data_IF_279868528848
#
_entry.id   IF_279868528848
#
_cell.length_a   1.000
_cell.length_b   1.000
_cell.length_c   1.000
_cell.angle_alpha   90.00
_cell.angle_beta   90.00
_cell.angle_gamma   90.00
#
_symmetry.space_group_name_H-M   'P 1'
#
loop_
_entity.id
_entity.type
_entity.pdbx_description
1 polymer ?
#
# COMPACT_ATOMS: atom_id res chain seq x y z
N UNK A 1 -25.06 30.33 17.98
CA UNK A 1 -23.25 31.15 18.44
C UNK A 1 -22.95 31.01 16.57
N UNK A 2 -22.38 32.38 16.40
CA UNK A 2 -21.93 32.41 15.19
C UNK A 2 -20.56 31.91 15.87
N UNK A 3 -19.54 31.81 14.25
CA UNK A 3 -18.18 31.26 14.16
C UNK A 3 -17.28 31.37 13.07
N UNK A 4 -16.12 31.85 13.06
CA UNK A 4 -15.11 31.93 12.60
C UNK A 4 -14.98 30.32 11.10
N UNK A 5 -14.63 30.94 9.78
CA UNK A 5 -15.10 30.03 9.03
C UNK A 5 -13.72 29.88 8.19
N UNK A 6 -13.08 28.69 8.60
CA UNK A 6 -11.42 28.31 8.19
C UNK A 6 -11.25 28.55 6.18
N UNK A 7 -12.24 28.56 5.96
CA UNK A 7 -12.28 28.65 4.08
C UNK A 7 -12.85 29.57 3.66
N UNK A 8 -13.78 30.21 4.03
CA UNK A 8 -13.58 32.07 3.63
C UNK A 8 -13.23 32.90 4.38
N UNK A 9 -12.92 32.79 5.61
CA UNK A 9 -12.39 33.86 6.73
C UNK A 9 -13.60 34.58 7.59
N UNK A 10 -14.73 34.58 7.00
CA UNK A 10 -15.85 35.32 7.56
C UNK A 10 -15.91 34.10 9.06
N UNK A 11 -17.21 35.46 9.37
CA UNK A 11 -18.36 34.76 10.72
C UNK A 11 -19.16 34.46 10.50
N UNK A 12 -20.00 33.11 10.16
CA UNK A 12 -21.30 33.21 9.98
C UNK A 12 -21.40 31.70 11.30
N UNK A 13 -23.15 31.30 11.08
CA UNK A 13 -23.77 30.52 12.04
C UNK A 13 -22.51 29.04 11.47
N UNK A 14 -23.03 28.15 12.73
CA UNK A 14 -21.97 26.85 12.75
C UNK A 14 -22.28 26.08 11.55
N UNK A 15 -23.70 26.16 10.32
CA UNK A 15 -24.01 25.13 9.73
C UNK A 15 -24.30 26.29 8.47
N UNK A 16 -23.47 27.09 8.27
CA UNK A 16 -23.72 27.77 7.18
C UNK A 16 -22.89 27.28 5.90
N UNK A 17 -23.23 27.25 4.69
CA UNK A 17 -22.13 26.90 3.35
C UNK A 17 -21.74 27.85 2.91
N UNK A 18 -20.27 28.28 2.75
CA UNK A 18 -20.13 29.46 2.64
C UNK A 18 -19.23 29.02 0.91
N UNK A 19 -19.50 27.91 0.64
CA UNK A 19 -18.93 27.83 -1.04
C UNK A 19 -17.85 27.27 -1.13
N UNK A 20 -16.90 27.74 0.08
CA UNK A 20 -15.42 27.47 -0.18
C UNK A 20 -14.69 26.52 0.33
N UNK A 21 -15.75 25.50 1.04
CA UNK A 21 -15.22 24.22 1.95
C UNK A 21 -14.95 23.15 0.48
N UNK A 22 -13.89 22.41 0.17
CA UNK A 22 -13.44 21.70 -0.52
C UNK A 22 -14.48 20.57 -0.63
N UNK A 23 -14.92 20.34 -1.78
CA UNK A 23 -15.82 19.08 -1.94
C UNK A 23 -14.77 17.50 -1.48
N UNK A 24 -14.81 17.07 -1.19
CA UNK A 24 -14.33 15.57 -1.06
C UNK A 24 -14.89 14.62 -1.81
N UNK A 25 -13.81 14.50 -2.90
CA UNK A 25 -14.28 13.71 -4.05
C UNK A 25 -14.17 11.79 -3.20
N UNK A 26 -14.71 11.70 -3.53
CA UNK A 26 -15.17 10.63 -2.94
C UNK A 26 -14.04 9.09 -4.31
N UNK A 27 -12.82 8.58 -4.30
CA UNK A 27 -12.46 7.99 -5.10
C UNK A 27 -13.03 6.55 -4.61
N UNK A 28 -13.97 6.38 -5.49
CA UNK A 28 -14.53 5.01 -5.80
C UNK A 28 -13.95 4.21 -6.84
N UNK A 29 -12.53 3.89 -6.94
CA UNK A 29 -11.94 2.60 -7.64
C UNK A 29 -12.28 1.40 -7.31
N UNK A 30 -12.03 0.52 -8.32
CA UNK A 30 -12.23 -0.92 -8.09
C UNK A 30 -10.94 -1.40 -7.04
N UNK A 31 -9.74 -0.59 -7.17
CA UNK A 31 -9.06 -1.23 -6.03
C UNK A 31 -8.93 -0.96 -4.51
N UNK A 32 -9.82 0.57 -4.33
CA UNK A 32 -10.19 1.11 -3.37
C UNK A 32 -11.81 0.33 -2.77
N UNK A 33 -11.89 -0.46 -3.45
CA UNK A 33 -13.50 -1.20 -3.15
C UNK A 33 -12.55 -2.81 -2.50
N UNK A 34 -11.95 -3.19 -3.42
CA UNK A 34 -11.01 -4.63 -3.20
C UNK A 34 -9.79 -4.17 -1.80
N UNK A 35 -9.50 -3.61 -1.40
CA UNK A 35 -8.73 -3.24 -0.62
C UNK A 35 -9.90 -3.61 0.95
N UNK A 36 -11.12 -3.18 0.58
CA UNK A 36 -11.57 -2.99 1.72
C UNK A 36 -12.55 -4.86 1.98
N UNK A 37 -12.08 -5.42 1.40
CA UNK A 37 -12.74 -6.96 1.21
C UNK A 37 -12.10 -7.47 2.13
N UNK A 38 -12.79 -8.91 2.62
CA UNK A 38 -12.17 -9.89 3.42
C UNK A 38 -10.91 -10.49 2.93
N UNK A 39 -11.24 -11.37 1.70
CA UNK A 39 -10.15 -11.57 0.52
C UNK A 39 -8.76 -11.04 0.69
N UNK A 40 -9.07 -9.80 0.94
CA UNK A 40 -7.67 -8.80 0.74
C UNK A 40 -7.08 -8.36 2.33
N UNK A 41 -7.80 -8.89 2.97
CA UNK A 41 -7.69 -8.53 4.60
C UNK A 41 -6.60 -9.80 4.66
N UNK A 42 -7.27 -10.94 4.15
CA UNK A 42 -6.72 -12.54 4.84
C UNK A 42 -5.29 -12.70 3.87
N UNK A 43 -5.45 -12.27 2.64
CA UNK A 43 -4.30 -12.42 1.82
C UNK A 43 -3.27 -11.49 1.92
N UNK A 44 -3.44 -10.14 2.45
CA UNK A 44 -2.08 -8.90 3.12
C UNK A 44 -1.90 -9.79 4.70
N UNK A 45 -2.31 -10.71 5.14
CA UNK A 45 -2.00 -10.96 6.49
C UNK A 45 -0.97 -12.60 5.98
N UNK A 46 -1.15 -13.40 5.18
CA UNK A 46 -1.14 -14.74 4.60
C UNK A 46 0.81 -14.12 4.06
N UNK A 47 0.72 -13.21 3.02
CA UNK A 47 1.91 -12.29 2.59
C UNK A 47 2.75 -11.87 3.54
N UNK A 48 2.25 -11.05 4.84
CA UNK A 48 3.16 -10.66 5.75
C UNK A 48 4.01 -11.74 6.48
N UNK A 49 3.34 -12.89 6.52
CA UNK A 49 3.64 -14.07 7.55
C UNK A 49 4.21 -14.54 6.07
N UNK A 50 3.91 -15.03 5.22
CA UNK A 50 5.17 -15.42 4.06
C UNK A 50 6.62 -14.75 4.55
N UNK A 51 6.60 -13.30 3.96
CA UNK A 51 7.39 -12.39 4.44
C UNK A 51 8.35 -12.23 6.01
N UNK A 52 7.74 -12.97 6.97
CA UNK A 52 7.96 -13.06 7.87
C UNK A 52 7.64 -11.51 8.74
N UNK A 53 6.93 -10.82 8.28
CA UNK A 53 6.96 -9.56 8.81
C UNK A 53 8.24 -8.72 8.67
N UNK A 54 8.64 -8.41 7.42
CA UNK A 54 9.80 -7.99 7.01
C UNK A 54 9.65 -7.85 5.49
N UNK A 55 10.53 -6.19 5.40
CA UNK A 55 10.06 -5.81 4.18
C UNK A 55 11.44 -6.49 3.65
N UNK A 56 10.83 -6.74 2.42
CA UNK A 56 11.73 -7.76 1.66
C UNK A 56 13.20 -7.01 0.90
N UNK A 57 12.53 -5.33 0.57
CA UNK A 57 13.69 -4.62 -0.32
C UNK A 57 14.91 -4.84 1.38
N UNK A 58 14.85 -4.20 2.40
CA UNK A 58 15.15 -3.58 3.51
C UNK A 58 16.07 -5.25 3.78
N UNK A 59 15.69 -6.42 4.01
CA UNK A 59 16.33 -7.42 4.36
C UNK A 59 17.32 -7.89 3.50
N UNK A 60 17.09 -7.19 2.08
CA UNK A 60 18.21 -7.68 0.67
C UNK A 60 19.07 -6.77 0.16
N UNK A 61 19.27 -5.41 1.17
CA UNK A 61 20.22 -4.57 2.03
C UNK A 61 19.71 -3.69 0.24
N UNK A 62 18.82 -3.97 -0.26
CA UNK A 62 18.23 -2.77 -1.83
C UNK A 62 18.64 -1.11 -1.47
N UNK A 63 18.46 -0.19 -2.57
CA UNK A 63 19.15 0.89 -2.52
C UNK A 63 18.05 1.61 -1.17
N UNK A 64 18.44 2.52 -0.58
CA UNK A 64 17.35 3.17 0.35
C UNK A 64 17.70 2.88 1.88
N UNK A 65 17.94 0.89 1.67
CA UNK A 65 18.09 0.21 3.15
C UNK A 65 18.67 0.83 4.20
N UNK A 66 17.89 1.36 5.25
CA UNK A 66 18.53 1.88 6.73
C UNK A 66 18.54 1.12 7.76
N UNK A 67 17.90 0.19 7.63
CA UNK A 67 17.64 -1.02 8.37
C UNK A 67 17.92 -2.45 8.10
N UNK A 68 18.34 -3.41 7.43
CA UNK A 68 18.29 -4.62 7.32
C UNK A 68 16.91 -5.50 7.97
N UNK A 69 16.88 -5.54 8.98
CA UNK A 69 15.33 -6.43 9.61
C UNK A 69 13.89 -5.03 9.72
N UNK A 70 14.20 -4.83 8.86
CA UNK A 70 12.98 -3.53 9.20
C UNK A 70 11.31 -4.13 9.14
N UNK A 71 10.79 -4.16 10.40
CA UNK A 71 9.42 -4.98 10.79
C UNK A 71 8.46 -3.24 10.65
N UNK A 72 9.45 -2.03 10.81
CA UNK A 72 7.99 -0.75 11.10
C UNK A 72 7.69 -0.27 9.58
N UNK A 73 6.22 0.55 9.62
CA UNK A 73 5.24 0.78 8.49
C UNK A 73 5.29 -0.35 7.00
N UNK A 74 4.46 -0.75 7.98
CA UNK A 74 4.61 -2.05 6.54
C UNK A 74 3.64 -2.37 5.46
N UNK A 75 3.30 -2.60 4.05
CA UNK A 75 2.49 -2.50 3.69
C UNK A 75 2.28 -3.85 2.78
N UNK A 76 1.56 -4.65 1.88
CA UNK A 76 1.49 -5.19 0.99
C UNK A 76 1.15 -4.39 -0.03
N UNK A 77 2.68 -5.12 -1.03
CA UNK A 77 2.09 -3.71 -2.54
C UNK A 77 1.99 -4.89 -3.61
N UNK A 78 1.21 -4.24 -4.39
CA UNK A 78 0.79 -4.72 -5.51
C UNK A 78 1.76 -4.43 -6.63
N UNK A 79 2.63 -5.29 -7.16
CA UNK A 79 3.82 -5.16 -8.22
C UNK A 79 3.33 -4.58 -9.82
N UNK A 80 2.54 -5.17 -10.07
CA UNK A 80 1.55 -5.03 -11.11
C UNK A 80 0.19 -4.34 -10.89
N UNK A 81 -0.36 -2.89 -10.73
CA UNK A 81 -1.43 -2.25 -9.82
C UNK A 81 -2.55 -3.01 -10.36
N UNK A 82 -3.51 -2.85 -9.37
CA UNK A 82 -4.55 -3.88 -9.38
C UNK A 82 -5.92 -3.12 -10.75
N UNK A 83 -5.17 -1.49 -10.93
CA UNK A 83 -6.01 -0.77 -11.89
C UNK A 83 -5.31 -1.37 -13.40
N UNK A 84 -4.21 -2.30 -13.29
CA UNK A 84 -3.87 -2.77 -14.82
C UNK A 84 -4.10 -3.67 -14.99
N UNK A 85 -3.75 -4.88 -14.07
CA UNK A 85 -4.34 -6.31 -14.41
C UNK A 85 -5.46 -6.15 -12.93
N UNK A 86 -6.50 -6.46 -12.76
CA UNK A 86 -7.61 -7.03 -11.81
C UNK A 86 -7.26 -8.42 -11.16
N UNK A 87 -6.61 -9.61 -12.66
CA UNK A 87 -6.91 -10.48 -12.18
C UNK A 87 -5.53 -11.11 -10.95
N UNK A 88 -4.71 -10.35 -11.30
CA UNK A 88 -3.28 -10.68 -10.06
C UNK A 88 -3.49 -10.19 -8.91
N UNK A 89 -4.62 -9.23 -8.14
CA UNK A 89 -5.18 -9.10 -7.25
C UNK A 89 -4.89 -9.60 -6.08
N UNK A 90 -4.54 -10.84 -6.15
CA UNK A 90 -4.70 -11.78 -5.11
C UNK A 90 -3.33 -13.13 -5.23
N UNK A 91 -2.71 -12.93 -6.37
CA UNK A 91 -1.55 -13.44 -7.00
C UNK A 91 -0.59 -13.11 -6.06
N UNK A 92 0.27 -14.16 -5.38
CA UNK A 92 1.09 -14.65 -4.37
C UNK A 92 2.98 -13.67 -5.04
N UNK A 93 2.82 -14.13 -6.16
CA UNK A 93 3.53 -13.74 -7.17
C UNK A 93 3.47 -11.74 -7.66
N UNK A 94 2.45 -11.45 -7.75
CA UNK A 94 2.16 -9.78 -7.71
C UNK A 94 2.37 -9.33 -6.40
N UNK A 95 2.34 -9.55 -5.34
CA UNK A 95 2.33 -9.14 -3.72
C UNK A 95 3.57 -9.63 -3.04
N UNK A 96 4.35 -8.58 -2.19
CA UNK A 96 5.17 -7.98 -1.77
C UNK A 96 4.68 -7.27 -0.59
N UNK A 97 5.89 -8.04 0.74
CA UNK A 97 5.69 -6.92 2.06
C UNK A 97 6.98 -5.71 2.05
N UNK A 98 6.58 -4.82 1.92
CA UNK A 98 7.36 -3.88 2.26
C UNK A 98 7.06 -2.67 2.99
N UNK A 99 8.08 -2.05 3.78
CA UNK A 99 8.38 -0.89 4.31
C UNK A 99 7.75 0.23 3.59
N UNK A 100 7.26 1.54 4.21
CA UNK A 100 6.76 2.99 3.53
C UNK A 100 8.14 3.28 2.60
N UNK A 101 8.95 3.21 2.67
CA UNK A 101 10.36 4.12 1.71
C UNK A 101 10.62 3.72 0.61
N UNK A 102 10.84 1.85 0.93
CA UNK A 102 10.42 0.84 -0.19
C UNK A 102 8.98 0.77 -1.36
N UNK A 103 8.10 1.29 -0.69
CA UNK A 103 6.56 1.19 -1.32
C UNK A 103 6.54 2.69 -2.08
N UNK A 104 7.06 3.66 -1.41
CA UNK A 104 7.08 4.80 -2.19
C UNK A 104 8.26 4.36 -3.48
N UNK A 105 9.30 3.87 -3.53
CA UNK A 105 10.46 3.31 -4.46
C UNK A 105 9.95 2.71 -5.26
N UNK A 106 8.94 1.41 -5.16
CA UNK A 106 8.50 0.93 -6.05
C UNK A 106 7.45 1.62 -6.68
N UNK A 107 6.87 2.12 -5.88
CA UNK A 107 5.60 3.19 -6.92
C UNK A 107 6.13 4.38 -7.82
N UNK A 108 7.00 4.73 -7.28
CA UNK A 108 7.87 5.39 -8.84
C UNK A 108 8.76 4.64 -9.62
N UNK A 109 8.76 3.42 -9.58
CA UNK A 109 9.59 2.77 -10.07
C UNK A 109 11.51 2.67 -10.23
N UNK A 110 12.16 3.77 -9.12
CA UNK A 110 12.96 3.43 -8.73
C UNK A 110 13.52 2.10 -8.48
N UNK A 111 12.26 0.79 -7.76
CA UNK A 111 12.61 -0.24 -8.21
C UNK A 111 12.26 -1.13 -9.15
N UNK A 112 12.56 -1.77 -9.83
CA UNK A 112 12.41 -2.43 -11.28
C UNK A 112 10.60 -3.58 -10.35
N UNK A 113 10.06 -3.35 -11.66
CA UNK A 113 8.90 -4.56 -11.31
C UNK A 113 10.01 -6.05 -11.33
N UNK A 114 10.60 -6.26 -12.72
CA UNK A 114 11.11 -7.41 -12.80
C UNK A 114 11.49 -8.23 -11.60
N UNK A 115 12.57 -7.00 -10.49
CA UNK A 115 13.19 -7.55 -9.38
C UNK A 115 12.00 -7.82 -8.84
N UNK A 116 10.85 -7.06 -8.14
CA UNK A 116 10.22 -7.32 -6.66
C UNK A 116 9.44 -8.54 -7.49
N UNK A 117 8.99 -9.04 -8.76
CA UNK A 117 8.67 -10.09 -9.08
C UNK A 117 9.35 -11.71 -8.54
N UNK A 118 10.99 -11.33 -9.08
CA UNK A 118 11.95 -12.23 -8.50
C UNK A 118 11.77 -12.58 -6.98
N UNK A 119 11.98 -10.88 -6.13
CA UNK A 119 11.86 -11.37 -4.45
C UNK A 119 10.25 -12.38 -4.27
N UNK A 120 9.21 -12.13 -4.86
CA UNK A 120 8.05 -12.36 -4.79
C UNK A 120 8.15 -13.95 -4.78
N UNK A 121 8.90 -14.69 -5.98
CA UNK A 121 8.97 -15.88 -5.66
C UNK A 121 9.91 -16.61 -5.32
N UNK A 122 10.95 -16.24 -4.90
CA UNK A 122 11.68 -16.46 -4.33
C UNK A 122 11.50 -16.55 -2.92
N UNK A 123 10.02 -16.13 -2.32
CA UNK A 123 9.76 -16.10 -0.92
C UNK A 123 8.59 -16.93 -1.48
N UNK A 124 7.81 -17.17 -2.19
CA UNK A 124 6.89 -18.26 -2.24
C UNK A 124 7.59 -19.81 -2.40
N UNK A 125 8.47 -20.09 -3.24
CA UNK A 125 9.26 -21.28 -3.26
C UNK A 125 9.90 -21.24 -1.75
N UNK A 126 10.25 -20.63 -0.76
CA UNK A 126 11.18 -20.90 0.26
C UNK A 126 9.62 -21.38 0.71
N UNK A 127 8.27 -20.97 0.93
CA UNK A 127 6.97 -21.16 1.80
C UNK A 127 7.22 -22.86 1.47
N UNK A 128 7.15 -23.19 0.41
CA UNK A 128 6.79 -24.31 -0.12
C UNK A 128 7.72 -25.50 -0.05
N UNK A 129 9.05 -25.12 0.32
CA UNK A 129 10.20 -25.76 0.54
C UNK A 129 10.15 -26.15 2.13
N UNK A 130 9.25 -25.26 2.82
CA UNK A 130 9.02 -25.02 4.23
C UNK A 130 8.02 -25.88 4.89
N UNK A 131 6.84 -26.40 4.18
CA UNK A 131 5.86 -27.01 4.37
C UNK A 131 6.20 -28.47 4.08
#
# INVERSE_FOLDING_TARGET
>A
MLKSCQYCGRIHPKNYDCGRKPKRIKRDTKAYRFHRTQAWQDKSIEIRRRDHYLCQCCIRLMHGTMRKHNYDDLSVHHIVPIAEDYEQRLDDDNLITVCGHHHEMAESGQIDREVLHEIAKEQNEKREMQG
#
